data_IF_599782187770
#
_entry.id   IF_599782187770
#
_cell.length_a   1.000
_cell.length_b   1.000
_cell.length_c   1.000
_cell.angle_alpha   90.00
_cell.angle_beta   90.00
_cell.angle_gamma   90.00
#
_symmetry.space_group_name_H-M   'P 1'
#
loop_
_entity.id
_entity.type
_entity.pdbx_description
1 polymer ?
#
# COMPACT_ATOMS: atom_id res chain seq x y z
N UNK A 1 13.28 -18.65 8.52
CA UNK A 1 12.52 -18.42 7.01
C UNK A 1 11.90 -17.17 7.36
N UNK A 2 11.41 -16.26 6.05
CA UNK A 2 10.89 -14.83 5.95
C UNK A 2 8.98 -15.47 4.90
N UNK A 3 8.33 -14.94 5.77
CA UNK A 3 7.28 -15.03 5.05
C UNK A 3 7.01 -13.76 4.34
N UNK A 4 6.53 -13.37 2.99
CA UNK A 4 6.43 -12.40 2.40
C UNK A 4 4.99 -12.10 1.20
N UNK A 5 4.46 -11.07 1.44
CA UNK A 5 3.27 -10.88 0.60
C UNK A 5 3.04 -9.85 0.08
N UNK A 6 2.57 -9.43 -1.20
CA UNK A 6 2.25 -8.28 -2.09
C UNK A 6 1.40 -8.29 -1.81
N UNK A 7 0.39 -6.66 -1.56
CA UNK A 7 -0.85 -6.56 -1.66
C UNK A 7 -0.47 -5.12 -2.53
N UNK A 8 -1.54 -5.38 -3.32
CA UNK A 8 -2.18 -4.00 -4.29
C UNK A 8 -3.44 -3.38 -4.01
N UNK A 9 -3.05 -1.98 -3.67
CA UNK A 9 -4.18 -0.76 -3.27
C UNK A 9 -4.38 -0.38 -4.60
N UNK A 10 -5.30 -0.20 -4.75
CA UNK A 10 -6.03 1.13 -5.80
C UNK A 10 -6.73 2.04 -5.13
N UNK A 11 -5.99 3.32 -5.34
CA UNK A 11 -6.47 4.46 -4.86
C UNK A 11 -7.21 5.30 -6.08
N UNK A 12 -7.81 5.99 -5.99
CA UNK A 12 -9.06 6.13 -7.22
C UNK A 12 -8.45 8.19 -7.91
N UNK A 13 -8.78 8.35 -8.49
CA UNK A 13 -8.07 9.89 -9.05
C UNK A 13 -9.02 11.23 -7.84
N UNK A 14 -10.50 10.52 -7.38
CA UNK A 14 -11.03 11.30 -6.42
C UNK A 14 -10.29 11.73 -4.90
N UNK A 15 -9.46 9.97 -4.73
CA UNK A 15 -8.71 10.25 -3.55
C UNK A 15 -7.24 10.50 -3.75
N UNK A 16 -6.85 10.86 -4.48
CA UNK A 16 -4.82 11.18 -4.99
C UNK A 16 -5.28 12.11 -4.38
N UNK A 17 -3.88 12.88 -3.74
CA UNK A 17 -3.45 13.81 -3.36
C UNK A 17 -3.33 14.94 -4.67
N UNK A 18 -3.88 16.18 -4.42
CA UNK A 18 -3.50 17.30 -5.36
C UNK A 18 -1.87 17.60 -4.71
N UNK A 19 -1.28 18.02 -6.00
CA UNK A 19 0.12 18.19 -5.81
C UNK A 19 0.73 19.47 -4.70
N UNK A 20 1.65 18.80 -3.46
CA UNK A 20 2.05 19.94 -2.53
C UNK A 20 1.29 19.53 -1.40
N UNK A 21 0.25 19.01 -1.25
CA UNK A 21 -0.34 18.21 0.13
C UNK A 21 0.14 16.69 0.22
N UNK A 22 0.50 16.44 1.72
CA UNK A 22 1.40 15.34 1.90
C UNK A 22 -0.36 14.82 2.26
N UNK A 23 -1.15 14.38 1.59
CA UNK A 23 -2.13 13.90 2.45
C UNK A 23 -1.44 12.30 3.23
N UNK A 24 -2.37 12.07 3.80
CA UNK A 24 -1.84 10.59 5.12
C UNK A 24 -2.78 9.46 3.80
N UNK A 25 -1.94 8.69 3.23
CA UNK A 25 -2.39 7.68 2.50
C UNK A 25 -2.89 6.53 3.54
N UNK A 26 -4.67 6.79 3.85
CA UNK A 26 -5.05 5.23 4.80
C UNK A 26 -4.77 3.77 4.07
N UNK A 27 -3.96 2.88 4.88
CA UNK A 27 -4.11 1.73 4.45
C UNK A 27 -4.94 1.05 4.09
N UNK A 28 -5.69 0.35 4.05
CA UNK A 28 -6.48 -0.62 3.81
C UNK A 28 -6.69 -1.57 5.17
N UNK A 29 -7.68 -1.78 5.59
CA UNK A 29 -8.17 -2.65 6.51
C UNK A 29 -7.48 -3.94 6.39
N UNK A 30 -7.22 -4.28 5.25
CA UNK A 30 -6.62 -5.93 5.35
C UNK A 30 -4.92 -5.56 5.55
N UNK A 31 -4.21 -4.47 5.14
CA UNK A 31 -2.94 -4.36 5.71
C UNK A 31 -3.10 -3.79 7.11
N UNK A 32 -4.24 -3.19 8.01
CA UNK A 32 -3.70 -2.92 9.05
C UNK A 32 -3.79 -3.78 9.81
N UNK A 33 -4.97 -4.76 9.70
CA UNK A 33 -5.41 -6.70 9.89
C UNK A 33 -3.24 -7.00 9.85
N UNK A 34 -3.08 -6.79 9.04
CA UNK A 34 -1.09 -7.69 8.91
C UNK A 34 -0.70 -7.13 9.91
N UNK A 35 -0.53 -6.11 9.97
CA UNK A 35 0.38 -4.98 10.53
C UNK A 35 -0.18 -5.39 12.41
N UNK A 36 -1.07 -5.88 12.59
CA UNK A 36 -1.47 -6.35 14.00
C UNK A 36 -0.83 -7.61 14.38
N UNK A 37 -0.99 -8.20 12.97
CA UNK A 37 -0.42 -9.88 12.75
C UNK A 37 0.98 -10.11 12.58
N UNK A 38 1.71 -9.07 13.25
CA UNK A 38 2.96 -8.72 13.05
C UNK A 38 3.86 -8.35 11.60
N UNK A 39 2.88 -8.51 10.32
CA UNK A 39 3.43 -7.94 9.19
C UNK A 39 4.26 -6.73 8.91
N UNK A 40 5.15 -6.10 8.62
CA UNK A 40 6.17 -5.22 8.17
C UNK A 40 5.73 -4.73 6.96
N UNK A 41 5.74 -3.55 6.70
CA UNK A 41 5.72 -2.22 5.20
C UNK A 41 7.23 -2.35 4.81
N UNK A 42 7.76 -3.25 3.83
CA UNK A 42 9.39 -3.15 3.68
C UNK A 42 9.34 -1.66 2.51
N UNK A 43 8.87 -1.90 1.39
CA UNK A 43 8.91 -1.38 0.15
C UNK A 43 7.28 -0.68 -0.41
N UNK A 44 7.36 0.27 -0.74
CA UNK A 44 5.86 0.77 -1.71
C UNK A 44 6.55 1.83 -2.98
N UNK A 45 6.13 0.84 -4.10
CA UNK A 45 6.40 1.58 -5.40
C UNK A 45 5.45 2.15 -5.55
N UNK A 46 6.01 3.78 -6.25
CA UNK A 46 4.94 4.46 -6.46
C UNK A 46 4.39 4.22 -8.00
N UNK A 47 2.60 4.70 -7.65
CA UNK A 47 1.80 3.90 -8.24
C UNK A 47 1.83 4.33 -9.91
N UNK A 48 1.32 3.81 -10.60
CA UNK A 48 1.61 4.23 -12.13
C UNK A 48 0.24 4.82 -12.58
N UNK A 49 0.02 5.89 -12.75
CA UNK A 49 -1.60 6.22 -13.13
C UNK A 49 -1.81 5.92 -13.87
N UNK A 50 -3.32 5.17 -14.22
CA UNK A 50 -3.77 4.81 -15.32
C UNK A 50 -4.48 5.55 -16.31
N UNK A 51 -5.12 5.70 -17.03
CA UNK A 51 -5.59 6.57 -18.09
C UNK A 51 -6.82 7.35 -17.14
N UNK A 52 -7.48 7.01 -16.58
CA UNK A 52 -8.83 7.48 -16.02
C UNK A 52 -7.99 8.66 -14.73
N UNK A 53 -6.68 8.38 -14.16
CA UNK A 53 -6.27 8.97 -12.94
C UNK A 53 -6.29 7.94 -12.20
N UNK A 54 -6.21 7.13 -12.09
CA UNK A 54 -6.18 6.08 -11.00
C UNK A 54 -4.96 5.41 -10.21
N UNK A 55 -4.30 5.23 -9.37
CA UNK A 55 -3.30 4.64 -9.27
C UNK A 55 -3.39 3.12 -8.50
N UNK A 56 -2.35 2.25 -8.92
CA UNK A 56 -2.28 1.05 -7.94
C UNK A 56 -0.88 1.10 -7.23
N UNK A 57 -1.12 1.07 -6.28
CA UNK A 57 0.28 0.90 -5.24
C UNK A 57 0.37 -0.04 -4.82
N UNK A 58 1.94 -0.93 -5.08
CA UNK A 58 1.76 -1.90 -4.37
C UNK A 58 3.05 -2.19 -3.20
N UNK A 59 2.51 -2.18 -2.27
CA UNK A 59 3.18 -2.85 -0.93
C UNK A 59 3.39 -4.00 -0.99
N UNK A 60 4.70 -4.06 -0.47
CA UNK A 60 5.95 -5.29 -0.30
C UNK A 60 5.82 -5.31 1.16
N UNK A 61 5.28 -6.64 2.06
CA UNK A 61 4.83 -7.06 3.33
C UNK A 61 5.64 -8.15 3.64
N UNK A 62 6.54 -7.76 5.04
CA UNK A 62 7.20 -9.26 5.48
C UNK A 62 6.75 -9.84 6.88
N UNK A 63 7.10 -10.89 7.51
CA UNK A 63 7.02 -11.18 8.75
C UNK A 63 8.21 -12.08 8.57
N UNK A 64 8.60 -12.33 10.15
CA UNK A 64 8.93 -13.37 10.55
C UNK A 64 8.37 -15.04 10.41
N UNK A 65 8.94 -16.22 9.46
CA UNK A 65 8.07 -16.87 9.56
C UNK A 65 8.08 -18.00 10.97
N UNK A 66 6.88 -18.11 11.69
CA UNK A 66 7.12 -18.58 12.65
C UNK A 66 7.49 -20.12 13.06
#
# INVERSE_FOLDING_TARGET
MIERRLVLVRITAAEMPTAGTATAFELPDSVLTMLDEGWRVVNHTTGFPDLSGDMVVSLYCERPAA
#
